data_IF_737264788410
#
_entry.id   IF_737264788410
#
_cell.length_a   1.000
_cell.length_b   1.000
_cell.length_c   1.000
_cell.angle_alpha   90.00
_cell.angle_beta   90.00
_cell.angle_gamma   90.00
#
_symmetry.space_group_name_H-M   'P 1'
#
loop_
_entity.id
_entity.type
_entity.pdbx_description
1 polymer ?
#
# COMPACT_ATOMS: atom_id res chain seq x y z
N UNK A 1 12.42 -14.77 9.83
CA UNK A 1 11.09 -14.46 9.79
C UNK A 1 10.75 -13.10 9.57
N UNK A 2 11.43 -12.23 10.36
CA UNK A 2 11.51 -10.55 10.70
C UNK A 2 11.04 -9.68 9.28
N UNK A 3 12.37 -10.08 8.30
CA UNK A 3 12.48 -9.29 7.13
C UNK A 3 11.27 -9.82 6.11
N UNK A 4 11.01 -10.80 6.41
CA UNK A 4 9.64 -10.86 5.48
C UNK A 4 8.37 -10.53 5.82
N UNK A 5 8.05 -10.11 6.93
CA UNK A 5 6.89 -9.10 7.44
C UNK A 5 7.77 -7.81 7.04
N UNK A 6 8.71 -7.34 7.43
CA UNK A 6 9.15 -5.95 6.68
C UNK A 6 8.62 -6.08 5.84
N UNK A 7 9.55 -6.91 4.92
CA UNK A 7 9.07 -6.08 3.27
C UNK A 7 7.42 -6.23 2.62
N UNK A 8 6.91 -7.55 3.53
CA UNK A 8 5.44 -7.36 3.18
C UNK A 8 4.32 -6.11 3.84
N UNK A 9 5.12 -5.11 4.73
CA UNK A 9 5.15 -4.15 5.43
C UNK A 9 5.30 -2.84 4.68
N UNK A 10 5.92 -2.80 3.89
CA UNK A 10 7.11 -1.58 3.05
C UNK A 10 5.99 -1.55 2.36
N UNK A 11 4.64 -1.80 1.58
CA UNK A 11 3.60 -1.25 0.63
C UNK A 11 2.87 -0.92 1.43
N UNK A 12 2.40 -1.16 2.59
CA UNK A 12 1.57 -0.88 3.26
C UNK A 12 1.65 0.82 3.57
N UNK A 13 3.14 0.97 4.07
CA UNK A 13 3.21 2.05 4.55
C UNK A 13 3.49 2.74 3.54
N UNK A 14 4.22 2.47 2.56
CA UNK A 14 3.78 3.60 0.71
C UNK A 14 2.44 3.77 0.39
N UNK A 15 1.44 2.98 0.87
CA UNK A 15 -0.13 3.53 0.73
C UNK A 15 -0.41 4.88 1.48
N UNK A 16 -0.03 4.39 2.99
CA UNK A 16 -0.52 5.24 4.04
C UNK A 16 0.43 6.84 3.47
N UNK A 17 1.59 6.81 3.32
CA UNK A 17 2.36 8.19 2.74
C UNK A 17 1.36 8.72 1.18
N UNK A 18 1.67 8.07 0.62
CA UNK A 18 0.61 8.08 -1.13
C UNK A 18 -0.45 9.12 -0.24
N UNK A 19 -1.22 8.53 0.10
CA UNK A 19 -3.03 9.02 0.57
C UNK A 19 -2.45 10.52 1.37
N UNK A 20 -1.55 10.06 2.23
CA UNK A 20 -1.04 11.61 3.06
C UNK A 20 -0.36 12.49 2.06
N UNK A 21 -0.02 12.56 1.00
CA UNK A 21 1.09 13.39 0.54
C UNK A 21 -0.48 13.78 -0.65
N UNK A 22 -1.29 12.98 -0.51
CA UNK A 22 -2.70 13.96 -1.92
C UNK A 22 -3.44 14.57 -1.09
N UNK A 23 -3.43 14.27 0.16
CA UNK A 23 -4.51 14.93 0.95
C UNK A 23 -3.60 16.52 1.59
N UNK A 24 -2.29 16.29 1.82
CA UNK A 24 -1.63 17.72 1.88
C UNK A 24 -1.75 18.39 0.65
N UNK A 25 -1.42 18.18 -0.65
CA UNK A 25 -1.01 18.88 -1.51
C UNK A 25 -2.75 19.53 -2.05
N UNK A 26 -3.49 18.46 -1.57
CA UNK A 26 -4.58 18.89 -2.20
C UNK A 26 -5.73 19.80 -3.59
N UNK A 27 -6.30 20.53 -3.80
CA UNK A 27 -6.61 20.85 -4.57
C UNK A 27 -7.14 22.13 -5.36
N UNK A 28 -7.36 22.58 -6.34
CA UNK A 28 -7.46 23.97 -6.24
C UNK A 28 -8.32 24.52 -7.71
N UNK A 29 -9.36 25.18 -7.61
CA UNK A 29 -10.04 25.50 -9.09
C UNK A 29 -9.26 26.98 -9.48
N UNK A 30 -8.81 26.35 -10.97
CA UNK A 30 -8.07 27.80 -12.13
C UNK A 30 -9.51 29.00 -11.94
N UNK A 31 -9.03 29.95 -12.74
CA UNK A 31 -9.68 31.40 -12.87
C UNK A 31 -10.20 30.68 -14.18
N UNK A 32 -10.21 29.80 -14.81
CA UNK A 32 -10.84 29.04 -15.76
C UNK A 32 -11.94 28.11 -15.40
N UNK A 33 -12.27 28.05 -14.27
CA UNK A 33 -12.77 26.72 -13.93
C UNK A 33 -12.39 25.67 -14.33
N UNK A 34 -11.66 25.41 -14.31
CA UNK A 34 -10.69 24.21 -14.65
C UNK A 34 -10.08 23.55 -12.88
N UNK A 35 -10.56 21.91 -12.70
CA UNK A 35 -9.86 21.58 -11.75
C UNK A 35 -8.44 21.06 -11.72
N UNK A 36 -7.68 21.75 -10.76
CA UNK A 36 -6.39 21.08 -10.92
C UNK A 36 -5.79 20.15 -9.33
N UNK A 37 -5.79 19.18 -10.12
CA UNK A 37 -5.52 18.09 -9.16
C UNK A 37 -4.23 17.34 -8.87
N UNK A 38 -2.82 18.03 -8.26
CA UNK A 38 -1.53 17.66 -8.95
C UNK A 38 -1.04 15.98 -8.31
N UNK A 39 -1.61 15.75 -7.52
CA UNK A 39 -1.59 14.65 -6.88
C UNK A 39 -2.70 13.96 -7.01
N UNK A 40 -3.15 14.06 -7.65
CA UNK A 40 -4.58 12.60 -7.89
C UNK A 40 -3.54 11.30 -8.10
N UNK A 41 -3.07 11.33 -9.11
CA UNK A 41 -2.49 10.09 -9.78
C UNK A 41 -1.73 8.89 -8.01
N UNK A 42 -2.02 9.61 -6.86
CA UNK A 42 -1.53 9.50 -5.46
C UNK A 42 -2.52 8.41 -4.63
N UNK A 43 -3.37 8.66 -5.22
CA UNK A 43 -5.16 7.99 -4.87
C UNK A 43 -5.51 6.62 -5.45
N UNK A 44 -5.27 6.86 -6.90
CA UNK A 44 -5.24 5.00 -7.28
C UNK A 44 -4.09 4.42 -6.71
N UNK A 45 -2.93 4.80 -7.14
CA UNK A 45 -1.65 4.42 -6.37
C UNK A 45 -1.49 3.58 -5.02
N UNK A 46 -2.16 4.46 -4.04
CA UNK A 46 -2.18 3.97 -2.93
C UNK A 46 -2.93 2.58 -2.41
N UNK A 47 -4.17 2.83 -3.34
CA UNK A 47 -5.16 1.45 -3.71
C UNK A 47 -4.49 0.75 -3.71
N UNK A 48 -3.48 0.46 -4.82
CA UNK A 48 -2.46 -0.45 -5.70
C UNK A 48 -1.67 -0.91 -4.56
N UNK A 49 -0.93 -0.03 -3.51
CA UNK A 49 -0.35 -0.23 -2.67
C UNK A 49 -0.79 -1.10 -1.53
N UNK A 50 -1.72 -0.75 -1.44
CA UNK A 50 -2.79 -1.11 0.46
C UNK A 50 -3.06 -2.68 -0.98
N UNK A 51 -3.36 -3.17 -1.69
CA UNK A 51 -3.96 -4.72 -2.62
C UNK A 51 -2.58 -5.03 -1.93
N UNK A 52 -1.30 -4.84 -2.89
CA UNK A 52 -0.20 -5.33 -2.86
C UNK A 52 0.05 -6.19 -1.82
N UNK A 53 0.19 -5.00 -0.33
CA UNK A 53 0.45 -5.40 0.85
C UNK A 53 -0.29 -6.62 1.20
N UNK A 54 -2.17 -6.95 1.19
CA UNK A 54 -2.44 -7.97 1.65
C UNK A 54 -2.26 -8.91 0.95
N UNK A 55 -2.04 -9.09 -0.42
CA UNK A 55 -1.80 -10.46 -1.19
C UNK A 55 0.19 -10.98 -0.22
N UNK A 56 0.74 -9.46 -0.29
CA UNK A 56 2.20 -10.01 0.64
C UNK A 56 2.07 -10.75 1.58
N UNK A 57 1.26 -9.80 2.74
CA UNK A 57 0.69 -10.52 4.25
C UNK A 57 0.08 -12.08 4.30
N UNK A 58 -0.56 -12.67 2.95
CA UNK A 58 -1.18 -13.82 2.88
C UNK A 58 -0.16 -14.79 2.38
N UNK A 59 0.68 -14.12 1.24
CA UNK A 59 1.74 -15.25 1.27
C UNK A 59 2.74 -15.62 2.05
N UNK A 60 3.04 -14.48 2.72
CA UNK A 60 3.67 -14.88 4.25
C UNK A 60 3.44 -15.66 5.45
N UNK A 61 2.19 -15.18 5.10
CA UNK A 61 1.35 -16.21 6.27
C UNK A 61 0.95 -17.37 6.03
N UNK A 62 0.63 -17.55 4.67
CA UNK A 62 0.17 -19.31 4.48
C UNK A 62 1.15 -19.99 4.61
N UNK A 63 2.79 -19.06 3.90
CA UNK A 63 3.60 -19.70 3.69
C UNK A 63 4.37 -20.40 4.93
N UNK A 64 4.01 -19.02 6.33
CA UNK A 64 4.41 -20.06 7.35
C UNK A 64 3.73 -20.93 8.20
N UNK A 65 2.12 -21.09 7.50
CA UNK A 65 1.43 -22.37 8.34
C UNK A 65 1.80 -23.20 7.88
N UNK A 66 2.30 -23.12 6.21
CA UNK A 66 2.51 -24.61 5.45
C UNK A 66 4.11 -25.01 6.15
N UNK A 67 4.73 -24.30 6.09
CA UNK A 67 6.02 -24.56 6.89
C UNK A 67 6.43 -25.16 8.01
N UNK A 68 5.06 -24.32 9.12
CA UNK A 68 5.05 -25.34 10.69
C UNK A 68 4.24 -26.72 10.73
N UNK A 69 3.37 -26.56 9.56
CA UNK A 69 2.90 -28.09 9.14
C UNK A 69 4.11 -29.15 8.61
N UNK A 70 4.72 -29.05 8.29
CA UNK A 70 5.87 -29.79 7.77
C UNK A 70 6.70 -30.03 8.57
N UNK A 71 7.20 -29.13 9.72
CA UNK A 71 7.89 -29.66 11.18
C UNK A 71 7.19 -30.45 12.04
N UNK A 72 5.88 -31.11 12.08
CA UNK A 72 5.44 -31.64 12.38
C UNK A 72 4.78 -32.80 12.03
N UNK A 73 5.03 -33.23 10.54
CA UNK A 73 4.65 -34.31 10.55
C UNK A 73 6.54 -34.72 9.96
#
# INVERSE_FOLDING_TARGET
MKKKYLIAASPLLLSIISLMISRMVGSSVGPDGILHEPAFFLIPLSYLFFFCSIVAFLFVGLGSVLNNRKKIS
#
